data_IF_506426353762
#
_entry.id   IF_506426353762
#
_cell.length_a   1.000
_cell.length_b   1.000
_cell.length_c   1.000
_cell.angle_alpha   90.00
_cell.angle_beta   90.00
_cell.angle_gamma   90.00
#
_symmetry.space_group_name_H-M   'P 1'
#
loop_
_entity.id
_entity.type
_entity.pdbx_description
1 polymer ?
#
# COMPACT_ATOMS: atom_id res chain seq x y z
N UNK A 1 -17.77 -21.62 -8.33
CA UNK A 1 -18.54 -21.63 -6.84
C UNK A 1 -17.20 -20.96 -6.15
N UNK A 2 -17.23 -19.81 -6.18
CA UNK A 2 -16.09 -18.73 -5.60
C UNK A 2 -16.19 -18.95 -3.59
N UNK A 3 -15.64 -19.89 -2.70
CA UNK A 3 -15.87 -19.49 -1.19
C UNK A 3 -14.62 -18.86 -1.05
N UNK A 4 -14.69 -17.79 -0.33
CA UNK A 4 -13.75 -17.38 0.53
C UNK A 4 -13.56 -17.53 2.17
N UNK A 5 -12.41 -16.96 2.94
CA UNK A 5 -12.67 -17.05 4.44
C UNK A 5 -13.83 -16.28 4.93
N UNK A 6 -14.32 -16.45 6.20
CA UNK A 6 -15.60 -15.79 6.80
C UNK A 6 -14.80 -14.45 7.16
N UNK A 7 -13.18 -14.45 7.54
CA UNK A 7 -12.86 -13.19 7.96
C UNK A 7 -12.43 -12.23 6.70
N UNK A 8 -12.28 -12.46 5.71
CA UNK A 8 -12.28 -11.89 4.43
C UNK A 8 -13.57 -11.32 4.04
N UNK A 9 -14.94 -12.27 4.10
CA UNK A 9 -15.78 -11.39 4.10
C UNK A 9 -16.63 -10.29 4.53
N UNK A 10 -16.26 -10.56 5.98
CA UNK A 10 -16.70 -9.70 6.93
C UNK A 10 -15.97 -8.49 6.64
N UNK A 11 -14.35 -8.27 6.45
CA UNK A 11 -13.40 -7.50 6.07
C UNK A 11 -14.14 -6.36 4.93
N UNK A 12 -14.46 -7.31 3.98
CA UNK A 12 -14.97 -6.77 2.45
C UNK A 12 -16.29 -6.38 2.74
N UNK A 13 -17.33 -6.68 3.64
CA UNK A 13 -18.90 -6.26 4.27
C UNK A 13 -18.46 -5.02 4.80
N UNK A 14 -17.19 -4.17 5.06
CA UNK A 14 -16.96 -3.67 6.16
C UNK A 14 -17.03 -3.59 7.55
N UNK A 15 -17.34 -4.75 8.17
CA UNK A 15 -17.59 -5.24 9.52
C UNK A 15 -16.62 -4.66 10.36
N UNK A 16 -15.39 -5.31 10.16
CA UNK A 16 -14.52 -5.34 11.00
C UNK A 16 -12.77 -5.17 10.05
N UNK A 17 -11.50 -4.91 10.38
CA UNK A 17 -10.57 -5.76 9.79
C UNK A 17 -10.23 -6.98 9.97
N UNK A 18 -9.25 -7.93 9.00
CA UNK A 18 -9.65 -9.60 9.14
C UNK A 18 -9.22 -10.02 10.16
N UNK A 19 -8.32 -9.25 11.26
CA UNK A 19 -7.94 -9.58 12.53
C UNK A 19 -8.93 -9.16 13.94
N UNK A 20 -9.37 -8.11 13.48
CA UNK A 20 -10.73 -7.53 14.28
C UNK A 20 -12.13 -8.77 13.94
N UNK A 21 -12.35 -9.48 12.72
CA UNK A 21 -13.21 -10.00 12.54
C UNK A 21 -12.92 -11.63 13.17
N UNK A 22 -12.06 -11.71 12.86
CA UNK A 22 -10.83 -13.02 13.91
C UNK A 22 -11.85 -13.14 15.16
N UNK A 23 -11.29 -11.68 15.76
CA UNK A 23 -11.34 -11.89 17.25
C UNK A 23 -13.70 -11.83 17.25
N UNK A 24 -14.16 -11.45 16.52
CA UNK A 24 -15.18 -11.14 16.69
C UNK A 24 -16.18 -12.73 16.50
N UNK A 25 -15.47 -13.47 15.94
CA UNK A 25 -15.85 -14.95 14.92
C UNK A 25 -15.71 -15.95 16.44
N UNK A 26 -14.65 -15.91 16.92
CA UNK A 26 -13.85 -16.18 18.34
C UNK A 26 -14.71 -16.15 19.31
N UNK A 27 -15.50 -14.69 19.81
CA UNK A 27 -16.17 -14.53 20.48
C UNK A 27 -18.01 -14.90 20.20
N UNK A 28 -18.10 -15.85 19.26
CA UNK A 28 -19.28 -16.47 18.73
C UNK A 28 -20.15 -15.36 18.28
N UNK A 29 -20.01 -14.24 18.24
CA UNK A 29 -21.05 -13.21 17.67
C UNK A 29 -21.27 -13.09 16.02
N UNK A 30 -20.59 -14.36 14.78
CA UNK A 30 -20.94 -14.18 14.26
C UNK A 30 -21.41 -15.71 13.44
N UNK A 31 -22.61 -16.08 13.20
CA UNK A 31 -23.47 -16.78 12.40
C UNK A 31 -23.53 -16.83 11.09
N UNK A 32 -23.26 -18.44 10.63
CA UNK A 32 -23.36 -18.68 9.04
C UNK A 32 -24.38 -19.89 8.83
N UNK A 33 -25.55 -19.29 8.13
CA UNK A 33 -26.68 -20.32 7.82
C UNK A 33 -27.75 -20.64 9.23
N UNK A 34 -27.44 -19.52 9.71
CA UNK A 34 -28.16 -19.52 11.56
C UNK A 34 -27.28 -20.81 12.51
N UNK A 35 -26.46 -21.03 12.07
CA UNK A 35 -25.42 -21.62 13.20
C UNK A 35 -24.06 -20.45 13.77
N UNK A 36 -24.08 -20.73 15.48
CA UNK A 36 -22.98 -19.70 15.67
C UNK A 36 -21.69 -20.49 14.75
N UNK A 37 -20.64 -19.30 14.57
CA UNK A 37 -19.12 -19.59 14.29
C UNK A 37 -18.21 -19.68 14.84
N UNK A 38 -17.00 -20.21 15.99
CA UNK A 38 -16.50 -19.90 16.65
C UNK A 38 -14.67 -20.26 16.11
N UNK A 39 -14.57 -20.99 15.27
CA UNK A 39 -13.96 -21.77 14.63
C UNK A 39 -13.24 -20.87 13.22
N UNK A 40 -11.74 -21.05 13.07
CA UNK A 40 -10.73 -20.37 12.64
C UNK A 40 -10.86 -21.33 11.26
N UNK A 41 -10.58 -19.85 10.15
CA UNK A 41 -10.27 -21.21 8.74
C UNK A 41 -11.68 -21.28 7.70
N UNK A 42 -13.09 -21.20 8.75
CA UNK A 42 -14.28 -21.63 8.43
C UNK A 42 -14.40 -20.57 6.91
N UNK A 43 -15.03 -21.54 5.32
CA UNK A 43 -15.19 -20.23 4.20
C UNK A 43 -16.27 -20.36 4.25
N UNK A 44 -17.19 -19.06 3.71
CA UNK A 44 -18.46 -18.93 3.16
C UNK A 44 -18.09 -18.79 1.27
N UNK A 45 -19.64 -18.95 0.88
CA UNK A 45 -20.19 -18.72 -0.27
C UNK A 45 -20.80 -16.87 -0.82
N UNK A 46 -20.11 -16.36 -0.54
CA UNK A 46 -21.17 -14.88 -0.50
C UNK A 46 -22.62 -14.61 -1.48
N UNK A 47 -22.47 -15.54 -2.23
CA UNK A 47 -23.66 -15.82 -3.32
C UNK A 47 -24.69 -16.48 -2.42
N UNK A 48 -24.72 -17.66 -1.60
CA UNK A 48 -25.54 -18.27 -1.21
C UNK A 48 -25.79 -18.40 0.73
N UNK A 49 -24.46 -17.99 0.74
CA UNK A 49 -24.57 -18.28 2.94
C UNK A 49 -25.09 -16.69 2.97
N UNK A 50 -26.27 -17.22 4.23
CA UNK A 50 -26.57 -16.01 5.29
C UNK A 50 -25.70 -15.63 6.27
N UNK A 51 -24.67 -14.51 5.74
CA UNK A 51 -23.65 -14.77 7.28
C UNK A 51 -24.78 -13.13 8.40
N UNK A 52 -24.37 -13.81 9.19
CA UNK A 52 -24.90 -12.58 10.74
C UNK A 52 -23.70 -12.24 11.51
N UNK A 53 -23.59 -10.68 11.80
CA UNK A 53 -23.16 -10.27 13.35
C UNK A 53 -23.97 -9.77 13.82
N UNK A 54 -24.10 -9.98 15.41
CA UNK A 54 -24.91 -9.96 16.05
C UNK A 54 -26.34 -10.06 15.55
N UNK A 55 -26.54 -10.58 14.89
CA UNK A 55 -27.90 -11.33 14.55
C UNK A 55 -28.66 -10.27 13.42
N UNK A 56 -27.51 -9.74 12.88
CA UNK A 56 -27.56 -8.54 12.14
C UNK A 56 -26.73 -9.33 10.22
N UNK A 57 -27.75 -9.49 9.50
CA UNK A 57 -27.36 -9.75 8.40
C UNK A 57 -26.61 -9.04 8.08
N UNK A 58 -25.26 -9.49 6.96
CA UNK A 58 -24.40 -8.39 6.68
C UNK A 58 -24.34 -9.21 5.12
N UNK A 59 -24.10 -8.08 4.01
CA UNK A 59 -24.08 -8.43 2.96
C UNK A 59 -22.41 -7.43 2.18
N UNK A 60 -22.15 -7.62 1.09
CA UNK A 60 -21.18 -6.98 0.35
C UNK A 60 -21.77 -6.13 -0.19
N UNK A 61 -22.35 -4.98 -0.36
CA UNK A 61 -22.81 -3.60 -0.86
C UNK A 61 -21.86 -2.38 -1.25
N UNK A 62 -20.69 -2.60 -0.50
CA UNK A 62 -20.28 -1.59 -0.89
C UNK A 62 -18.93 -1.49 -2.18
N UNK A 63 -19.22 -0.64 -2.88
CA UNK A 63 -18.74 -0.28 -4.26
C UNK A 63 -17.31 -0.27 -3.90
N UNK A 64 -16.57 -0.84 -4.72
CA UNK A 64 -14.95 -1.15 -4.88
C UNK A 64 -14.69 0.32 -5.47
N UNK A 65 -13.85 0.99 -4.33
CA UNK A 65 -13.30 2.33 -4.71
C UNK A 65 -11.48 2.02 -4.43
N UNK A 66 -10.54 3.09 -5.39
CA UNK A 66 -9.43 3.15 -4.90
C UNK A 66 -9.21 4.82 -5.09
N UNK A 67 -8.62 5.50 -4.26
CA UNK A 67 -8.13 6.72 -4.39
C UNK A 67 -6.02 6.57 -4.38
N UNK A 68 -6.01 7.68 -4.77
CA UNK A 68 -4.50 8.53 -4.76
C UNK A 68 -4.46 9.66 -3.60
N UNK A 69 -3.77 9.37 -3.01
CA UNK A 69 -3.07 10.19 -1.72
C UNK A 69 -1.68 10.71 -1.80
N UNK A 70 -1.77 12.34 -1.65
CA UNK A 70 -0.95 12.67 -1.56
C UNK A 70 -0.10 12.65 -0.29
N UNK A 71 0.31 11.35 0.30
CA UNK A 71 1.19 11.38 2.03
C UNK A 71 1.82 12.27 2.13
N UNK A 72 1.52 13.28 3.24
CA UNK A 72 2.44 14.38 3.84
C UNK A 72 3.82 13.66 4.76
N UNK A 73 4.64 14.39 5.62
CA UNK A 73 5.20 14.32 6.41
C UNK A 73 4.44 13.60 7.77
N UNK A 74 4.48 13.05 8.50
CA UNK A 74 4.19 12.90 9.97
C UNK A 74 2.91 11.97 10.12
N UNK A 75 2.54 11.44 9.11
CA UNK A 75 1.38 10.49 9.13
C UNK A 75 2.14 8.79 9.07
N UNK A 76 1.32 7.89 9.65
CA UNK A 76 1.60 6.42 9.67
C UNK A 76 0.64 5.39 8.69
N UNK A 77 1.27 4.53 7.78
CA UNK A 77 0.70 4.33 6.88
C UNK A 77 -0.50 2.93 7.26
N UNK A 78 -1.47 3.21 8.31
CA UNK A 78 -2.03 2.57 9.41
C UNK A 78 -3.40 2.65 9.01
N UNK A 79 -4.96 2.39 9.05
CA UNK A 79 -6.19 2.14 9.61
C UNK A 79 -6.15 2.96 11.35
N UNK A 80 -5.46 2.76 11.88
CA UNK A 80 -5.49 2.55 13.71
C UNK A 80 -3.63 2.41 13.71
N UNK A 81 -3.38 3.66 14.60
CA UNK A 81 -2.19 3.73 15.50
C UNK A 81 -2.53 3.65 17.19
N UNK A 82 -1.63 2.73 18.21
CA UNK A 82 -2.02 2.17 19.19
C UNK A 82 -1.30 3.29 20.13
N UNK A 83 -0.05 4.24 19.29
CA UNK A 83 0.65 5.36 19.47
C UNK A 83 -0.04 6.69 19.65
N UNK A 84 -1.36 6.79 18.73
CA UNK A 84 -1.59 7.93 18.55
C UNK A 84 -1.32 9.27 17.92
N UNK A 85 -0.48 8.42 16.87
CA UNK A 85 0.08 9.42 15.46
C UNK A 85 -1.27 9.33 14.83
N UNK A 86 -0.82 10.66 13.69
CA UNK A 86 -1.85 10.81 13.00
C UNK A 86 -1.62 9.55 11.58
N UNK A 87 -3.03 9.15 10.88
CA UNK A 87 -3.18 8.08 10.56
C UNK A 87 -3.65 8.62 8.81
N UNK A 88 -3.35 7.97 8.10
CA UNK A 88 -3.35 8.02 6.30
C UNK A 88 -5.06 8.19 6.19
N UNK A 89 -5.46 7.37 6.88
CA UNK A 89 -6.91 7.41 6.59
C UNK A 89 -7.77 8.79 7.32
N UNK A 90 -7.25 9.13 7.91
CA UNK A 90 -7.67 10.34 8.81
C UNK A 90 -8.06 11.76 7.44
N UNK A 91 -6.95 11.91 6.45
CA UNK A 91 -7.13 12.45 5.67
C UNK A 91 -8.28 12.40 4.69
N UNK A 92 -8.72 11.18 4.37
CA UNK A 92 -9.74 10.83 3.74
C UNK A 92 -11.40 11.38 4.01
N UNK A 93 -10.90 12.01 5.03
CA UNK A 93 -12.72 12.40 5.48
C UNK A 93 -13.75 11.55 5.71
N UNK A 94 -15.30 12.09 5.45
CA UNK A 94 -15.67 11.50 5.24
C UNK A 94 -16.06 10.58 4.34
N UNK A 95 -15.50 10.09 3.47
CA UNK A 95 -15.22 8.97 2.25
C UNK A 95 -16.26 7.88 2.68
N UNK A 96 -16.99 7.44 1.70
CA UNK A 96 -17.64 6.44 2.42
C UNK A 96 -16.60 4.74 1.92
N UNK A 97 -17.33 3.96 2.66
CA UNK A 97 -16.38 2.85 2.88
C UNK A 97 -14.91 2.65 3.27
N UNK A 98 -14.91 1.42 3.77
CA UNK A 98 -13.58 1.20 4.20
C UNK A 98 -12.37 0.92 3.60
N UNK A 99 -11.88 2.56 3.41
CA UNK A 99 -10.30 1.96 2.72
C UNK A 99 -9.36 2.03 3.83
N UNK A 100 -8.45 1.17 3.01
CA UNK A 100 -6.70 0.85 3.52
C UNK A 100 -5.33 1.11 2.88
N UNK A 101 -4.50 1.09 3.49
CA UNK A 101 -3.41 1.46 2.40
C UNK A 101 -2.86 0.43 1.69
N UNK A 102 -2.46 0.61 0.61
CA UNK A 102 -1.89 -0.46 -0.24
C UNK A 102 -0.21 -0.55 -0.41
N UNK A 103 0.54 -1.21 0.50
CA UNK A 103 1.47 -0.55 0.88
C UNK A 103 1.96 0.02 1.74
N UNK A 104 2.95 0.81 2.04
CA UNK A 104 3.76 1.80 3.03
C UNK A 104 4.15 2.61 2.39
N UNK A 105 4.65 4.08 3.21
CA UNK A 105 5.77 4.82 2.92
C UNK A 105 6.04 5.29 3.83
N UNK A 106 7.15 5.53 4.71
CA UNK A 106 7.40 5.80 6.27
C UNK A 106 7.10 7.04 6.70
N UNK A 107 7.20 6.99 7.95
CA UNK A 107 6.39 8.58 8.20
C UNK A 107 6.88 9.40 8.44
N UNK A 108 7.99 9.71 7.97
CA UNK A 108 8.83 10.96 7.00
C UNK A 108 9.02 11.08 5.79
N UNK A 109 8.37 9.93 5.44
CA UNK A 109 8.70 10.15 3.38
C UNK A 109 7.20 10.21 3.35
N UNK A 110 7.02 10.99 1.97
CA UNK A 110 5.99 11.66 1.39
C UNK A 110 5.37 11.45 0.29
N UNK A 111 4.87 11.76 -0.18
CA UNK A 111 4.18 11.10 -1.88
C UNK A 111 3.43 10.03 -2.00
N UNK A 112 3.21 9.74 -3.51
CA UNK A 112 2.01 9.11 -3.77
C UNK A 112 1.67 7.51 -2.70
N UNK A 113 0.77 7.68 -2.64
CA UNK A 113 -0.15 6.92 -1.68
C UNK A 113 -1.56 5.94 -1.95
N UNK A 114 -1.65 4.59 -2.47
CA UNK A 114 -2.67 4.33 -3.08
C UNK A 114 -3.59 3.61 -1.97
N UNK A 115 -5.16 3.91 -2.00
CA UNK A 115 -5.70 3.34 -0.42
C UNK A 115 -6.77 2.78 -1.39
N UNK A 116 -7.56 1.58 -1.22
CA UNK A 116 -8.80 0.99 -0.99
C UNK A 116 -9.77 0.34 -0.90
N UNK A 117 -10.60 -0.42 -0.88
CA UNK A 117 -11.27 -1.61 -0.52
C UNK A 117 -11.32 -2.73 -1.34
N UNK A 118 -10.72 -2.89 -2.25
CA UNK A 118 -10.51 -3.89 -3.34
C UNK A 118 -9.00 -4.99 -2.72
N UNK A 119 -9.47 -5.74 -1.65
CA UNK A 119 -8.17 -6.35 -1.43
C UNK A 119 -7.54 -7.56 -2.20
N UNK A 120 -8.26 -7.60 -3.80
CA UNK A 120 -7.45 -8.77 -4.51
C UNK A 120 -6.62 -7.94 -5.26
N UNK A 121 -6.88 -6.20 -5.06
CA UNK A 121 -6.14 -5.42 -6.04
C UNK A 121 -4.82 -5.25 -5.47
N UNK A 122 -5.12 -5.20 -4.23
CA UNK A 122 -3.85 -4.45 -2.68
C UNK A 122 -3.47 -5.84 -2.79
N UNK A 123 -3.43 -7.16 -2.95
CA UNK A 123 -2.42 -8.15 -2.50
C UNK A 123 -1.46 -8.10 -3.69
N UNK A 124 -2.00 -8.27 -5.03
CA UNK A 124 -1.21 -7.99 -6.21
C UNK A 124 -0.53 -6.90 -6.74
N UNK A 125 -0.86 -5.51 -6.21
CA UNK A 125 -0.17 -4.65 -6.14
C UNK A 125 1.53 -4.35 -5.11
N UNK A 126 1.47 -5.49 -4.32
CA UNK A 126 2.10 -5.52 -3.02
C UNK A 126 2.82 -6.52 -2.55
N UNK A 127 2.18 -7.63 -3.32
CA UNK A 127 3.21 -8.98 -3.35
C UNK A 127 4.09 -9.02 -4.18
N UNK A 128 5.77 -9.29 -4.36
CA UNK A 128 6.94 -9.30 -4.35
C UNK A 128 6.86 -10.15 -6.05
N UNK A 129 6.14 -10.92 -6.24
CA UNK A 129 5.83 -11.22 -8.15
C UNK A 129 5.32 -10.94 -8.59
N UNK A 130 4.22 -9.92 -8.57
CA UNK A 130 3.97 -8.77 -9.57
C UNK A 130 4.70 -7.75 -9.82
N UNK A 131 6.48 -7.88 -9.20
CA UNK A 131 7.15 -6.77 -9.34
C UNK A 131 6.43 -5.43 -10.20
N UNK A 132 5.74 -4.53 -9.22
CA UNK A 132 5.62 -3.22 -9.51
C UNK A 132 6.31 -2.29 -9.27
N UNK A 133 6.21 -1.46 -10.14
CA UNK A 133 7.54 0.02 -10.07
C UNK A 133 6.97 0.70 -8.98
N UNK A 134 7.81 1.13 -7.97
CA UNK A 134 7.99 2.39 -7.45
C UNK A 134 8.95 3.18 -7.57
N UNK A 135 8.89 4.19 -8.04
CA UNK A 135 9.72 5.33 -8.48
C UNK A 135 10.03 6.57 -7.28
N UNK A 136 10.96 6.72 -7.04
CA UNK A 136 10.87 7.87 -5.90
C UNK A 136 11.76 9.05 -6.04
N UNK A 137 11.80 10.09 -5.71
CA UNK A 137 12.61 11.39 -5.95
C UNK A 137 12.75 11.70 -4.96
N UNK A 138 14.75 11.11 -4.60
CA UNK A 138 15.47 11.14 -3.53
C UNK A 138 16.27 12.24 -3.39
N UNK A 139 16.35 13.30 -2.47
CA UNK A 139 17.01 13.98 -2.08
C UNK A 139 18.20 13.72 -1.13
N UNK A 140 19.93 13.06 -1.27
CA UNK A 140 20.89 12.86 -0.49
C UNK A 140 21.97 14.10 -0.24
N UNK A 141 22.43 13.55 0.32
CA UNK A 141 23.55 14.01 1.26
C UNK A 141 24.55 13.86 0.40
N UNK A 142 25.15 15.15 -0.22
CA UNK A 142 26.83 15.30 -0.90
C UNK A 142 26.59 14.99 -2.05
N UNK A 143 27.56 15.17 -3.28
CA UNK A 143 27.57 14.68 -4.71
C UNK A 143 27.72 13.33 -4.86
N UNK A 144 26.82 12.82 -5.41
CA UNK A 144 26.54 11.21 -6.26
C UNK A 144 27.41 11.58 -7.50
N UNK A 145 28.54 10.90 -7.30
CA UNK A 145 29.24 10.29 -8.85
C UNK A 145 28.63 9.57 -9.63
N UNK A 146 29.00 9.73 -10.50
CA UNK A 146 28.69 8.54 -12.17
C UNK A 146 29.39 7.42 -11.79
N UNK A 147 30.55 7.55 -11.32
CA UNK A 147 30.81 5.50 -10.35
C UNK A 147 29.73 5.32 -9.64
N UNK A 148 29.07 5.74 -8.25
CA UNK A 148 28.39 5.58 -7.68
C UNK A 148 26.96 5.16 -8.03
N UNK A 149 26.44 6.09 -8.88
CA UNK A 149 25.30 5.72 -9.78
C UNK A 149 25.78 4.41 -10.65
N UNK A 150 26.53 4.15 -11.28
CA UNK A 150 26.68 2.47 -11.74
C UNK A 150 26.88 1.77 -11.07
N UNK A 151 27.01 1.31 -9.39
CA UNK A 151 27.71 0.67 -8.49
C UNK A 151 26.19 0.22 -8.35
N UNK A 152 25.39 1.42 -8.24
CA UNK A 152 24.06 1.16 -7.58
C UNK A 152 23.22 0.52 -8.59
N UNK A 153 23.56 1.18 -9.67
CA UNK A 153 22.44 -0.09 -11.43
C UNK A 153 22.87 -1.41 -11.28
N UNK A 154 24.31 -1.58 -11.05
CA UNK A 154 24.98 -2.69 -11.26
C UNK A 154 24.57 -3.87 -10.02
N UNK A 155 23.44 -3.31 -9.25
CA UNK A 155 23.35 -3.97 -8.03
C UNK A 155 23.79 -4.13 -6.85
N UNK A 156 23.00 -3.95 -5.55
CA UNK A 156 23.68 -3.73 -4.38
C UNK A 156 23.21 -4.75 -3.50
N UNK A 157 23.80 -5.63 -2.71
CA UNK A 157 23.83 -6.55 -1.84
C UNK A 157 22.84 -6.09 -1.01
N UNK A 158 21.78 -6.02 0.04
CA UNK A 158 21.26 -5.91 1.10
C UNK A 158 20.98 -7.33 2.03
N UNK A 159 21.31 -7.60 2.74
CA UNK A 159 21.20 -8.82 3.79
C UNK A 159 21.47 -10.14 2.91
N UNK A 160 22.08 -9.97 1.78
CA UNK A 160 21.73 -11.30 0.99
C UNK A 160 21.06 -11.52 -0.11
N UNK A 161 20.51 -10.18 -0.39
CA UNK A 161 19.68 -10.14 -1.58
C UNK A 161 20.22 -8.56 -3.16
N UNK A 162 20.32 -9.14 -3.93
CA UNK A 162 20.76 -7.82 -4.93
C UNK A 162 19.84 -7.07 -5.14
N UNK A 163 19.37 -5.73 -5.57
CA UNK A 163 18.47 -5.05 -5.86
C UNK A 163 19.07 -4.40 -6.78
N UNK A 164 18.89 -4.45 -8.02
CA UNK A 164 19.26 -3.86 -9.24
C UNK A 164 18.34 -2.49 -9.02
N UNK A 165 18.25 -1.07 -8.64
CA UNK A 165 17.85 -0.30 -9.28
C UNK A 165 17.84 0.38 -10.39
N UNK A 166 17.00 0.94 -11.05
CA UNK A 166 17.23 2.29 -12.05
C UNK A 166 17.32 3.37 -11.33
N UNK A 167 18.24 4.25 -11.97
CA UNK A 167 19.14 5.16 -11.21
C UNK A 167 19.20 6.44 -12.23
N UNK A 168 18.35 7.69 -11.76
CA UNK A 168 18.55 8.71 -12.53
C UNK A 168 18.92 10.17 -12.28
N UNK A 169 20.31 10.71 -12.75
CA UNK A 169 20.46 11.57 -11.62
C UNK A 169 19.91 13.31 -12.30
N UNK A 170 18.79 14.10 -11.26
CA UNK A 170 18.05 15.14 -11.84
C UNK A 170 19.28 16.50 -11.68
N UNK A 171 19.65 16.25 -10.33
CA UNK A 171 20.38 17.48 -10.34
C UNK A 171 21.58 17.16 -9.28
N UNK A 172 22.79 17.48 -9.44
CA UNK A 172 23.69 17.83 -8.57
C UNK A 172 24.28 19.05 -7.96
N UNK A 173 24.13 19.63 -6.60
CA UNK A 173 24.83 20.26 -6.15
C UNK A 173 26.04 19.82 -5.19
N UNK A 174 26.87 20.47 -5.09
CA UNK A 174 28.14 19.93 -3.83
C UNK A 174 27.68 19.62 -2.83
N UNK A 175 26.61 19.60 -1.92
CA UNK A 175 26.23 19.33 -0.89
C UNK A 175 25.16 18.82 -0.76
N UNK A 176 24.38 18.51 -2.07
CA UNK A 176 23.07 17.30 -2.42
C UNK A 176 23.24 16.93 -3.60
N UNK A 177 22.39 15.65 -3.34
CA UNK A 177 22.35 15.15 -4.73
C UNK A 177 20.67 14.91 -5.13
N UNK A 178 20.06 15.30 -6.29
CA UNK A 178 18.35 14.82 -5.98
C UNK A 178 18.39 13.95 -7.76
N UNK A 179 18.11 12.60 -6.76
CA UNK A 179 17.98 11.07 -8.38
C UNK A 179 16.42 10.94 -8.00
N UNK A 180 16.00 10.33 -9.16
CA UNK A 180 14.74 9.31 -9.02
C UNK A 180 15.51 8.12 -9.22
N UNK A 181 14.45 7.15 -8.88
CA UNK A 181 15.07 5.85 -8.19
C UNK A 181 13.53 5.36 -8.45
N UNK A 182 13.70 4.36 -9.24
CA UNK A 182 12.78 3.21 -9.50
C UNK A 182 13.22 1.52 -8.76
N UNK A 183 12.24 1.21 -7.89
CA UNK A 183 12.87 -0.49 -7.64
C UNK A 183 11.19 -0.99 -8.05
N UNK A 184 11.55 -2.34 -8.19
CA UNK A 184 10.36 -3.36 -8.52
C UNK A 184 9.95 -3.86 -6.94
N UNK A 185 10.42 -3.67 -5.84
CA UNK A 185 10.24 -4.23 -4.67
C UNK A 185 10.04 -3.28 -3.11
N UNK A 186 9.23 -3.63 -2.53
CA UNK A 186 8.85 -2.75 -1.34
C UNK A 186 9.31 -3.30 0.37
N UNK A 187 10.93 -3.38 0.48
CA UNK A 187 11.37 -3.95 1.28
C UNK A 187 11.60 -2.85 2.75
N UNK A 188 11.43 -2.88 3.90
CA UNK A 188 11.51 -2.09 4.93
C UNK A 188 12.92 -1.13 4.52
N UNK A 189 12.54 0.28 4.21
CA UNK A 189 13.60 1.08 4.16
C UNK A 189 14.36 1.03 3.18
N UNK A 190 13.95 0.05 1.88
CA UNK A 190 14.72 -0.02 0.88
C UNK A 190 15.53 1.03 0.45
N UNK A 191 14.75 2.24 0.15
CA UNK A 191 15.69 3.07 -0.54
C UNK A 191 16.84 3.69 0.20
N UNK A 192 16.57 4.34 1.21
CA UNK A 192 17.23 4.75 2.30
C UNK A 192 18.54 4.04 2.88
N UNK A 193 18.32 2.51 2.75
CA UNK A 193 19.51 1.21 3.07
C UNK A 193 20.06 1.43 1.46
N UNK A 194 20.02 1.61 0.49
CA UNK A 194 20.22 1.27 -0.69
C UNK A 194 21.08 2.56 -0.87
N UNK A 195 20.77 4.08 -0.59
CA UNK A 195 22.25 5.00 -0.84
C UNK A 195 22.38 5.00 0.75
N UNK A 196 22.43 4.74 2.16
CA UNK A 196 23.60 4.39 3.30
C UNK A 196 24.29 3.85 2.41
N UNK A 197 24.25 2.49 2.01
CA UNK A 197 25.33 1.61 1.52
C UNK A 197 26.42 2.43 0.38
N UNK A 198 26.04 3.07 -0.23
CA UNK A 198 26.80 3.84 -1.17
C UNK A 198 27.38 5.10 -0.52
N UNK A 199 27.18 5.41 0.79
CA UNK A 199 27.89 6.55 1.31
C UNK A 199 27.03 7.98 1.44
N UNK A 200 25.81 7.67 1.18
CA UNK A 200 24.49 9.29 0.29
C UNK A 200 23.76 9.47 1.49
N UNK A 201 23.44 9.16 2.67
CA UNK A 201 22.17 9.14 3.37
C UNK A 201 21.08 9.86 2.81
N UNK A 202 19.61 9.32 2.72
CA UNK A 202 18.82 10.03 2.37
C UNK A 202 17.63 11.43 3.35
N UNK A 203 18.37 12.33 3.25
CA UNK A 203 17.78 13.70 3.76
C UNK A 203 15.76 13.71 3.37
N UNK A 204 15.34 13.47 1.96
CA UNK A 204 14.00 13.59 1.65
C UNK A 204 13.57 12.34 0.72
N UNK A 205 12.55 12.18 1.04
CA UNK A 205 12.20 10.79 0.09
C UNK A 205 10.72 10.92 -0.06
N UNK A 206 10.14 11.22 -1.57
CA UNK A 206 9.05 11.36 -2.05
C UNK A 206 9.03 10.10 -2.95
N UNK A 207 7.97 9.35 -3.39
CA UNK A 207 7.08 8.52 -4.00
C UNK A 207 6.56 9.51 -4.99
N UNK A 208 6.99 9.37 -6.07
CA UNK A 208 6.36 9.91 -7.53
C UNK A 208 5.63 9.30 -8.00
N UNK A 209 5.80 7.68 -8.17
CA UNK A 209 5.17 6.82 -9.27
C UNK A 209 4.61 5.73 -8.37
N UNK A 210 3.54 5.12 -8.69
CA UNK A 210 3.39 3.72 -8.41
C UNK A 210 2.96 2.98 -9.29
N UNK A 211 3.24 1.94 -10.10
CA UNK A 211 2.50 1.54 -11.26
C UNK A 211 2.82 2.41 -12.13
N UNK A 212 1.90 2.32 -13.09
CA UNK A 212 1.36 3.68 -14.49
C UNK A 212 0.71 4.83 -13.19
N UNK A 213 0.47 5.05 -12.02
CA UNK A 213 -0.19 5.84 -11.70
C UNK A 213 1.25 7.18 -11.02
N UNK A 214 1.15 8.42 -11.30
CA UNK A 214 2.10 9.05 -11.18
C UNK A 214 1.12 10.17 -10.24
N UNK A 215 1.85 10.87 -9.07
CA UNK A 215 1.43 12.08 -8.62
C UNK A 215 0.85 13.76 -8.97
N UNK A 216 1.13 13.59 -9.89
CA UNK A 216 1.31 15.08 -10.88
C UNK A 216 -0.13 15.47 -10.35
N UNK A 217 -0.13 16.90 -9.92
CA UNK A 217 -1.09 18.06 -9.80
C UNK A 217 -1.54 17.84 -8.64
N UNK A 218 -1.53 16.62 -7.85
CA UNK A 218 -2.03 16.57 -6.63
C UNK A 218 -1.72 17.23 -4.99
N UNK A 219 -1.88 18.28 -4.53
CA UNK A 219 -1.89 19.00 -3.42
C UNK A 219 -1.14 17.81 -2.13
N UNK A 220 -0.44 18.25 -1.61
CA UNK A 220 -0.28 17.72 -0.28
C UNK A 220 -1.27 17.53 0.76
N UNK A 221 -1.37 16.13 1.05
CA UNK A 221 -2.67 15.96 2.00
C UNK A 221 -3.66 15.76 1.35
N UNK A 222 -3.98 16.10 0.03
CA UNK A 222 -5.14 15.96 -1.02
C UNK A 222 -4.98 14.50 -1.39
N UNK A 223 -6.26 13.88 -1.93
CA UNK A 223 -6.57 12.84 -2.24
C UNK A 223 -7.62 12.75 -3.97
N UNK A 224 -7.45 11.64 -4.61
CA UNK A 224 -8.23 11.85 -5.83
C UNK A 224 -8.52 10.37 -5.91
N UNK A 225 -9.72 10.04 -6.45
CA UNK A 225 -9.84 8.87 -7.04
C UNK A 225 -9.60 8.01 -8.35
N UNK A 226 -8.80 7.30 -8.10
CA UNK A 226 -8.34 6.81 -9.84
C UNK A 226 -9.54 6.64 -10.59
N UNK A 227 -8.76 7.57 -11.71
CA UNK A 227 -9.69 7.26 -13.23
C UNK A 227 -10.05 6.01 -13.87
N UNK A 228 -11.04 5.82 -14.26
CA UNK A 228 -10.89 4.42 -15.39
C UNK A 228 -10.00 3.78 -15.70
N UNK A 229 -9.11 4.63 -16.37
CA UNK A 229 -8.23 4.49 -17.06
C UNK A 229 -6.65 3.97 -16.19
N UNK A 230 -6.88 4.61 -15.28
CA UNK A 230 -5.61 4.56 -14.15
C UNK A 230 -5.96 3.09 -13.76
N UNK A 231 -7.50 2.63 -13.51
CA UNK A 231 -7.84 1.27 -12.77
C UNK A 231 -7.66 0.27 -14.33
N UNK A 232 -7.80 0.71 -15.01
CA UNK A 232 -7.68 -0.41 -15.66
C UNK A 232 -6.00 -0.97 -16.22
N UNK A 233 -4.99 0.24 -16.36
CA UNK A 233 -3.71 0.15 -16.23
C UNK A 233 -3.38 -0.92 -15.19
N UNK A 234 -3.68 -0.49 -13.63
CA UNK A 234 -2.92 -0.73 -12.69
C UNK A 234 -3.59 -2.55 -12.58
N UNK A 235 -4.98 -2.68 -13.18
CA UNK A 235 -5.28 -4.06 -13.17
C UNK A 235 -4.54 -5.03 -14.10
N UNK A 236 -4.34 -4.23 -14.91
CA UNK A 236 -3.82 -4.95 -16.55
C UNK A 236 -2.59 -4.99 -16.12
N UNK A 237 -1.40 -3.98 -15.40
CA UNK A 237 0.24 -4.41 -14.74
C UNK A 237 0.10 -5.66 -13.62
N UNK A 238 -1.32 -5.83 -12.61
CA UNK A 238 -0.91 -7.02 -12.11
C UNK A 238 -1.64 -8.17 -12.46
N UNK A 239 -2.28 -8.58 -13.98
CA UNK A 239 -2.80 -9.21 -14.59
C UNK A 239 -4.32 -9.74 -13.69
N UNK A 240 -5.01 -8.70 -13.08
CA UNK A 240 -5.97 -9.04 -12.77
C UNK A 240 -6.83 -8.07 -14.03
N UNK A 241 -8.31 -9.26 -14.16
CA UNK A 241 -9.23 -8.59 -14.72
C UNK A 241 -10.28 -8.05 -13.93
#
# INVERSE_FOLDING_TARGET
MTTERLQKFLSRAGVASRRTAEAIIQAGRVAVNGQVVTAMGVKVDPDRDVVKVDGIIVTVTAARRTVVLHKPYGYVCTTRDPEGRRVVTELLGKMPGRLYPVGRLDYDATGLLLLTNDGELAYRLTHPSYSVDRTYRVTVAGEVSKETVRRLSAGVDLDGRFVYPEVQVNKREPEKTVLEITVHEGRYHLIKRLMEQVGHPVEKLKRIAFGPLRLEGLLRGSFREVTGREMAALRAGVDLK
#
